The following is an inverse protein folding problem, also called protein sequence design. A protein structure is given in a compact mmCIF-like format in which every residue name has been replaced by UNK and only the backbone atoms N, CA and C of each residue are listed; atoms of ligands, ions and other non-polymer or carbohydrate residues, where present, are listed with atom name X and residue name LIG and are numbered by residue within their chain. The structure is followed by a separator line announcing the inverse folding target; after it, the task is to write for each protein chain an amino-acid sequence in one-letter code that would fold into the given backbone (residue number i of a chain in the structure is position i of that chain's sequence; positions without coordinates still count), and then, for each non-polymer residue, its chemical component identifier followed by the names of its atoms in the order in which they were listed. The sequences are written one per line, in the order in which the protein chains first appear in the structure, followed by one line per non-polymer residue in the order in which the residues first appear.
data_IF_835021466360
#
_entry.id   IF_835021466360
#
_cell.length_a   1.000
_cell.length_b   1.000
_cell.length_c   1.000
_cell.angle_alpha   90.00
_cell.angle_beta   90.00
_cell.angle_gamma   90.00
#
_symmetry.space_group_name_H-M   'P 1'
#
loop_
_entity.id
_entity.type
_entity.pdbx_description
1 polymer ?
#
# COMPACT_ATOMS: atom_id res chain seq x y z
N UNK A 1 -29.45 9.98 -18.85
CA UNK A 1 -30.35 9.32 -17.99
C UNK A 1 -30.05 8.14 -19.40
N UNK A 2 -29.94 8.22 -20.71
CA UNK A 2 -30.12 7.24 -21.73
C UNK A 2 -28.46 6.48 -21.75
N UNK A 3 -27.34 7.21 -21.11
CA UNK A 3 -26.13 6.44 -21.27
C UNK A 3 -26.37 5.69 -19.98
N UNK A 4 -26.84 5.79 -18.63
CA UNK A 4 -27.00 5.44 -17.55
C UNK A 4 -27.94 3.86 -18.04
N UNK A 5 -29.13 3.97 -18.65
CA UNK A 5 -29.90 2.90 -18.69
C UNK A 5 -28.90 1.97 -19.59
N UNK A 6 -28.42 2.79 -20.69
CA UNK A 6 -27.00 1.37 -21.45
C UNK A 6 -26.18 1.14 -20.70
N UNK A 7 -25.80 1.97 -19.97
CA UNK A 7 -24.66 1.02 -18.69
C UNK A 7 -25.62 -0.23 -18.08
N UNK A 8 -27.00 0.04 -17.52
CA UNK A 8 -26.96 -1.02 -16.46
C UNK A 8 -27.16 -1.85 -17.45
N UNK A 9 -27.92 -2.11 -18.84
CA UNK A 9 -28.37 -2.90 -19.42
C UNK A 9 -26.82 -3.82 -19.59
N UNK A 10 -25.59 -3.06 -20.35
CA UNK A 10 -24.88 -3.47 -20.48
C UNK A 10 -24.47 -4.08 -19.08
N UNK A 11 -24.34 -4.31 -17.91
CA UNK A 11 -23.85 -4.68 -16.67
C UNK A 11 -24.75 -6.16 -16.46
N UNK A 12 -26.20 -5.92 -16.78
CA UNK A 12 -27.03 -7.22 -16.09
C UNK A 12 -27.41 -6.51 -15.17
N UNK A 13 -27.94 -5.20 -14.80
CA UNK A 13 -28.05 -4.43 -13.56
C UNK A 13 -29.94 -4.09 -13.68
N UNK A 14 -30.87 -5.06 -12.84
CA UNK A 14 -31.52 -4.89 -13.11
C UNK A 14 -32.54 -4.31 -11.68
N UNK A 15 -31.93 -4.19 -10.69
CA UNK A 15 -32.69 -3.46 -9.69
C UNK A 15 -31.80 -3.10 -8.67
N UNK A 16 -32.84 -2.14 -7.62
CA UNK A 16 -31.38 -1.49 -7.07
C UNK A 16 -30.54 -1.93 -6.01
N UNK A 17 -30.71 -3.35 -5.31
CA UNK A 17 -30.36 -4.40 -4.89
C UNK A 17 -28.87 -5.18 -5.78
N UNK A 18 -29.13 -5.25 -6.79
CA UNK A 18 -27.93 -5.37 -7.78
C UNK A 18 -27.10 -4.08 -7.82
N UNK A 19 -27.57 -3.47 -8.27
CA UNK A 19 -26.75 -2.05 -8.14
C UNK A 19 -25.76 -2.07 -6.91
N UNK A 20 -26.64 -1.86 -5.81
CA UNK A 20 -25.86 -2.24 -4.29
C UNK A 20 -24.78 -2.78 -4.15
N UNK A 21 -25.22 -4.28 -4.62
CA UNK A 21 -24.28 -5.46 -4.36
C UNK A 21 -23.00 -4.84 -5.75
N UNK A 22 -23.10 -4.67 -7.01
CA UNK A 22 -22.12 -4.40 -7.74
C UNK A 22 -21.58 -3.42 -7.36
N UNK A 23 -21.68 -2.43 -6.80
CA UNK A 23 -21.08 -0.85 -6.09
C UNK A 23 -20.58 -1.60 -4.69
N UNK A 24 -20.80 -2.61 -4.05
CA UNK A 24 -20.28 -2.89 -2.77
C UNK A 24 -18.97 -3.84 -3.47
N UNK A 25 -19.16 -4.81 -4.18
CA UNK A 25 -18.26 -5.99 -5.16
C UNK A 25 -16.81 -4.98 -5.65
N UNK A 26 -17.16 -3.89 -6.05
CA UNK A 26 -16.22 -3.20 -7.20
C UNK A 26 -15.55 -2.17 -5.75
N UNK A 27 -15.83 -1.83 -5.18
CA UNK A 27 -15.59 -1.16 -4.02
C UNK A 27 -14.20 -1.84 -3.12
N UNK A 28 -14.86 -3.41 -2.65
CA UNK A 28 -13.92 -3.60 -2.01
C UNK A 28 -12.22 -4.51 -2.44
N UNK A 29 -12.96 -4.57 -4.40
CA UNK A 29 -11.88 -5.20 -5.03
C UNK A 29 -10.70 -3.91 -5.30
N UNK A 30 -11.68 -2.96 -5.23
CA UNK A 30 -10.45 -1.52 -5.76
C UNK A 30 -9.48 -1.39 -4.15
N UNK A 31 -10.55 -1.34 -2.87
CA UNK A 31 -9.49 -1.27 -2.11
C UNK A 31 -8.56 -2.71 -1.52
N UNK A 32 -9.02 -3.97 -1.90
CA UNK A 32 -8.48 -5.06 -2.09
C UNK A 32 -6.52 -5.11 -2.72
N UNK A 33 -7.22 -4.30 -4.05
CA UNK A 33 -5.90 -4.05 -4.82
C UNK A 33 -5.08 -3.32 -4.29
N UNK A 34 -5.46 -2.24 -3.98
CA UNK A 34 -4.66 -0.66 -3.57
C UNK A 34 -3.91 -1.27 -2.17
N UNK A 35 -4.40 -2.21 -1.04
CA UNK A 35 -3.86 -2.87 -0.15
C UNK A 35 -3.10 -3.20 -0.59
N UNK A 36 -3.02 -4.31 -1.06
CA UNK A 36 -1.91 -5.34 -1.96
C UNK A 36 -0.77 -4.25 -2.02
N UNK A 37 -1.02 -3.64 -3.34
CA UNK A 37 -0.25 -2.61 -3.75
C UNK A 37 0.80 -1.93 -2.70
N UNK A 38 -0.06 -1.08 -2.03
CA UNK A 38 0.95 -0.55 -0.38
C UNK A 38 1.54 -1.17 0.26
N UNK A 39 1.22 -2.61 0.81
CA UNK A 39 1.48 -3.80 1.53
C UNK A 39 3.37 -4.11 0.65
N UNK A 40 2.85 -4.17 -0.22
CA UNK A 40 4.31 -4.32 -1.51
C UNK A 40 5.07 -3.28 -1.42
N UNK A 41 4.89 -2.01 -1.52
CA UNK A 41 5.39 -0.66 -1.05
C UNK A 41 6.07 -0.37 0.07
N UNK A 42 5.49 -0.85 1.06
CA UNK A 42 5.77 -0.93 2.99
C UNK A 42 6.68 -1.72 2.71
N UNK A 43 6.83 -3.35 2.47
CA UNK A 43 7.50 -4.17 2.41
C UNK A 43 9.27 -3.55 1.86
N UNK A 44 9.00 -3.23 0.59
CA UNK A 44 9.96 -2.78 -0.37
C UNK A 44 10.71 -1.86 0.32
N UNK A 45 10.22 -0.36 1.03
CA UNK A 45 10.82 0.22 1.76
C UNK A 45 11.29 -0.27 3.41
N UNK A 46 10.84 -1.07 3.75
CA UNK A 46 11.72 -1.89 5.04
C UNK A 46 12.81 -2.75 4.51
N UNK A 47 12.98 -3.26 3.02
CA UNK A 47 13.88 -4.43 2.65
C UNK A 47 15.25 -3.17 2.49
N UNK A 48 14.84 -2.07 1.39
CA UNK A 48 15.80 -1.06 1.65
C UNK A 48 16.20 -0.50 2.96
N UNK A 49 15.82 -0.15 4.13
CA UNK A 49 16.57 0.18 5.20
C UNK A 49 17.25 -0.87 5.55
N UNK A 50 16.53 -2.01 5.62
CA UNK A 50 17.45 -3.38 6.48
C UNK A 50 18.78 -3.64 5.68
N UNK A 51 18.52 -3.33 4.58
CA UNK A 51 19.74 -3.56 3.37
C UNK A 51 20.95 -2.86 4.02
N UNK A 52 20.58 -1.49 3.82
CA UNK A 52 21.50 -0.41 3.86
C UNK A 52 22.46 -0.81 5.79
N UNK A 53 21.44 -1.42 6.47
CA UNK A 53 21.93 -1.21 7.80
C UNK A 53 22.45 -2.79 8.31
N UNK A 54 22.79 -3.48 7.50
CA UNK A 54 23.28 -5.07 7.07
C UNK A 54 24.67 -4.00 6.41
N UNK A 55 24.57 -3.75 5.68
CA UNK A 55 26.07 -3.04 4.68
C UNK A 55 26.50 -2.70 5.54
N UNK A 56 25.68 -1.29 6.52
CA UNK A 56 26.97 -0.58 7.57
C UNK A 56 27.45 -1.17 8.81
N UNK A 57 26.55 -2.57 9.42
CA UNK A 57 27.20 -2.91 9.83
C UNK A 57 28.19 -3.81 9.45
N UNK A 58 28.19 -4.24 8.81
CA UNK A 58 29.41 -5.35 8.34
C UNK A 58 30.47 -4.57 8.10
N UNK A 59 30.66 -3.07 7.41
CA UNK A 59 31.31 -2.09 7.46
C UNK A 59 32.29 -1.48 8.37
N UNK A 60 31.40 -1.43 9.62
CA UNK A 60 31.94 -0.92 10.49
C UNK A 60 31.74 -1.73 11.93
N UNK A 61 32.18 -3.26 12.09
CA UNK A 61 32.25 -4.28 12.69
C UNK A 61 33.55 -3.99 13.49
N UNK A 62 34.61 -3.94 12.42
CA UNK A 62 36.27 -4.23 12.94
C UNK A 62 36.46 -2.68 13.81
N UNK A 63 35.65 -1.91 13.65
CA UNK A 63 35.96 0.42 14.16
C UNK A 63 35.31 -0.35 15.60
N UNK A 64 33.68 -1.54 15.41
CA UNK A 64 33.01 -1.42 16.62
C UNK A 64 33.88 -1.94 17.64
N UNK A 65 34.46 -3.37 17.37
CA UNK A 65 35.14 -4.15 18.26
C UNK A 65 36.79 -3.45 18.48
N UNK A 66 37.00 -2.26 17.84
CA UNK A 66 38.02 -2.08 18.69
C UNK A 66 37.68 -0.79 19.13
N UNK A 67 36.24 -0.11 19.16
CA UNK A 67 36.13 0.84 20.17
C UNK A 67 35.59 -0.11 21.62
N UNK A 68 35.07 -1.30 21.48
CA UNK A 68 35.04 -1.81 22.88
C UNK A 68 36.67 -2.27 23.26
N UNK A 69 37.35 -2.58 22.33
CA UNK A 69 38.73 -3.02 23.14
C UNK A 69 39.27 -1.78 23.85
N UNK A 70 39.06 -0.94 23.32
CA UNK A 70 39.53 0.61 24.07
C UNK A 70 38.73 1.12 25.09
N UNK A 71 37.89 0.05 25.21
CA UNK A 71 36.88 0.29 26.67
C UNK A 71 36.29 1.36 26.88
N UNK A 72 35.42 1.36 25.43
CA UNK A 72 34.35 2.95 25.23
C UNK A 72 34.92 3.94 25.06
N UNK A 73 36.85 3.87 25.14
CA UNK A 73 37.20 4.91 25.27
C UNK A 73 36.51 6.52 24.49
N UNK A 74 36.62 7.93 24.93
CA UNK A 74 35.64 8.89 24.07
C UNK A 74 37.09 9.60 23.05
N UNK A 75 38.09 9.67 23.01
CA UNK A 75 39.25 9.99 22.21
C UNK A 75 38.82 9.01 20.91
N UNK A 76 38.46 7.53 21.03
CA UNK A 76 38.13 6.51 20.06
C UNK A 76 37.23 7.22 19.33
N UNK A 77 36.40 7.36 20.31
CA UNK A 77 34.34 7.83 20.19
C UNK A 77 34.94 8.71 18.85
N UNK A 78 35.68 10.17 19.29
CA UNK A 78 35.85 11.35 18.14
C UNK A 78 36.19 10.90 17.07
N UNK A 79 37.42 10.17 16.90
CA UNK A 79 38.32 9.97 15.97
C UNK A 79 37.44 8.41 15.27
N UNK A 80 36.18 8.39 15.59
CA UNK A 80 35.71 7.48 14.66
C UNK A 80 33.45 7.23 14.80
N UNK A 81 33.67 8.87 15.10
CA UNK A 81 32.27 9.42 15.39
C UNK A 81 30.87 8.21 14.46
N UNK A 82 31.59 8.46 13.50
CA UNK A 82 30.08 8.56 11.73
C UNK A 82 30.24 7.19 12.06
N UNK A 83 31.20 6.31 11.75
CA UNK A 83 31.46 4.43 12.28
C UNK A 83 30.62 4.06 13.00
N UNK A 84 30.91 4.65 14.47
CA UNK A 84 30.57 3.74 15.36
C UNK A 84 29.08 4.48 15.23
N UNK A 85 28.67 5.63 15.49
CA UNK A 85 27.01 5.61 15.22
C UNK A 85 26.35 5.01 14.14
N UNK A 86 26.60 4.53 12.95
CA UNK A 86 26.10 3.58 11.78
C UNK A 86 25.86 2.58 12.72
N UNK A 87 27.07 2.44 13.10
CA UNK A 87 27.11 0.72 13.94
C UNK A 87 25.69 0.68 14.89
N UNK A 88 25.71 1.76 15.47
CA UNK A 88 25.21 1.37 16.84
C UNK A 88 23.26 1.50 16.28
N UNK A 89 23.15 2.39 15.12
CA UNK A 89 21.91 2.59 14.26
C UNK A 89 21.39 1.19 14.16
N UNK A 90 22.38 0.39 13.38
CA UNK A 90 22.35 -0.98 12.63
C UNK A 90 21.74 -1.81 13.85
N UNK A 91 22.29 -2.15 14.91
CA UNK A 91 22.35 -2.68 15.68
C UNK A 91 20.73 -2.84 16.14
N UNK A 92 20.60 -1.03 16.73
CA UNK A 92 19.33 -0.89 17.12
C UNK A 92 18.10 -1.39 16.24
N UNK A 93 18.44 -1.15 14.79
CA UNK A 93 17.57 -1.42 13.67
C UNK A 93 16.78 -3.20 14.24
N UNK A 94 17.91 -3.57 14.06
CA UNK A 94 17.80 -5.14 14.20
C UNK A 94 17.13 -5.90 15.44
N UNK A 95 17.82 -5.10 16.47
CA UNK A 95 16.66 -5.31 17.49
C UNK A 95 15.46 -5.22 17.79
N UNK A 96 14.75 -3.96 17.23
CA UNK A 96 13.52 -3.22 17.14
C UNK A 96 12.94 -4.27 16.15
N UNK A 97 13.42 -4.83 14.86
CA UNK A 97 12.74 -5.56 14.15
C UNK A 97 12.84 -7.25 14.57
N UNK A 98 13.22 -7.42 16.00
CA UNK A 98 13.25 -8.80 16.61
C UNK A 98 14.41 -9.85 16.18
N UNK A 99 15.18 -9.48 15.38
CA UNK A 99 16.11 -11.05 14.43
C UNK A 99 16.93 -11.17 15.34
N UNK A 100 16.54 -12.58 15.44
CA UNK A 100 17.55 -13.23 15.85
C UNK A 100 19.20 -13.35 15.06
N UNK A 101 18.68 -13.32 13.51
CA UNK A 101 19.97 -13.98 12.66
C UNK A 101 19.65 -13.00 11.64
N UNK A 102 20.54 -12.25 11.37
CA UNK A 102 20.44 -11.46 9.67
C UNK A 102 20.07 -11.82 8.57
N UNK A 103 19.41 -11.51 7.92
CA UNK A 103 18.85 -11.71 6.17
C UNK A 103 19.80 -11.66 5.75
N UNK A 104 20.37 -12.27 4.48
CA UNK A 104 20.84 -11.88 3.65
C UNK A 104 20.49 -11.09 2.59
N UNK A 105 21.74 -9.97 2.22
CA UNK A 105 21.27 -8.98 1.44
C UNK A 105 20.49 -9.48 -0.09
N UNK A 106 21.28 -10.89 -0.30
CA UNK A 106 20.80 -11.19 -1.71
C UNK A 106 19.34 -11.67 -1.88
N UNK A 107 18.98 -12.32 -0.12
CA UNK A 107 17.68 -12.63 0.13
C UNK A 107 16.68 -11.32 -0.22
N UNK A 108 16.91 -10.50 0.31
CA UNK A 108 16.49 -9.52 0.46
C UNK A 108 16.16 -8.40 -0.78
N UNK A 109 17.26 -9.18 -2.13
CA UNK A 109 16.90 -8.09 -3.17
C UNK A 109 16.34 -8.92 -4.23
N UNK A 110 16.22 -10.21 -3.87
CA UNK A 110 14.77 -11.58 -4.90
C UNK A 110 13.70 -10.79 -4.20
N UNK A 111 13.41 -10.32 -2.93
CA UNK A 111 12.22 -10.59 -2.60
C UNK A 111 11.75 -8.81 -2.93
N UNK A 112 12.96 -8.37 -3.06
CA UNK A 112 12.41 -6.94 -3.42
C UNK A 112 12.13 -6.72 -4.91
N UNK A 113 12.76 -7.27 -5.85
CA UNK A 113 12.45 -7.84 -6.96
C UNK A 113 11.09 -8.27 -7.32
N UNK A 114 10.78 -9.61 -6.56
CA UNK A 114 9.37 -10.15 -6.52
C UNK A 114 8.27 -9.32 -6.49
N UNK A 115 8.47 -8.40 -5.53
CA UNK A 115 7.70 -7.20 -5.00
C UNK A 115 7.32 -6.09 -5.92
N UNK A 116 7.96 -5.73 -6.80
CA UNK A 116 8.36 -4.83 -7.93
C UNK A 116 7.72 -5.67 -8.89
N UNK A 117 8.06 -6.98 -9.05
CA UNK A 117 6.97 -7.48 -9.79
C UNK A 117 5.43 -7.41 -10.16
N UNK A 118 5.05 -7.56 -8.68
CA UNK A 118 3.86 -8.35 -7.98
C UNK A 118 3.23 -6.93 -8.37
N UNK A 119 3.63 -5.62 -7.46
CA UNK A 119 3.37 -4.45 -7.79
C UNK A 119 3.01 -4.05 -9.22
N UNK A 120 3.73 -4.01 -10.11
CA UNK A 120 3.16 -3.72 -10.95
C UNK A 120 2.50 -4.60 -12.45
N UNK A 121 2.38 -5.84 -11.97
CA UNK A 121 1.53 -6.64 -12.47
C UNK A 121 0.07 -6.14 -12.04
N UNK A 122 0.06 -5.96 -10.52
CA UNK A 122 -1.29 -5.54 -9.78
C UNK A 122 -1.65 -4.25 -10.45
N UNK A 123 -1.23 -2.75 -10.82
CA UNK A 123 -1.67 -2.20 -11.19
C UNK A 123 -1.99 -1.57 -12.15
N UNK A 124 -2.74 -2.50 -13.04
CA UNK A 124 -3.37 -2.12 -14.15
C UNK A 124 -4.48 -2.45 -13.87
N UNK A 125 -4.63 -3.30 -12.98
CA UNK A 125 -5.77 -4.44 -12.33
C UNK A 125 -6.64 -2.94 -11.55
N UNK A 126 -5.44 -2.33 -10.54
CA UNK A 126 -6.41 -1.22 -9.77
C UNK A 126 -6.37 0.21 -10.66
N UNK A 127 -6.14 0.42 -11.54
CA UNK A 127 -6.60 1.00 -12.43
C UNK A 127 -8.24 0.73 -12.89
N UNK A 128 -8.17 -0.36 -13.65
CA UNK A 128 -9.89 -0.97 -14.23
C UNK A 128 -10.55 -1.15 -13.19
N UNK A 129 -10.18 -1.45 -11.63
CA UNK A 129 -10.82 -1.49 -10.31
C UNK A 129 -11.36 0.20 -10.14
N UNK A 130 -10.44 1.00 -10.44
CA UNK A 130 -11.14 2.10 -9.92
C UNK A 130 -11.99 2.77 -10.43
N UNK A 131 -12.07 2.38 -12.19
CA UNK A 131 -12.81 2.88 -12.81
C UNK A 131 -14.41 2.61 -12.93
N UNK A 132 -13.83 0.90 -12.28
CA UNK A 132 -15.15 0.40 -12.55
C UNK A 132 -16.19 0.64 -11.54
N UNK A 133 -15.39 1.18 -10.02
CA UNK A 133 -15.89 1.30 -9.09
C UNK A 133 -16.39 2.63 -9.13
N UNK A 134 -16.13 3.76 -10.13
CA UNK A 134 -16.54 4.94 -10.14
C UNK A 134 -17.95 5.41 -11.24
N UNK A 135 -17.66 4.25 -12.45
CA UNK A 135 -18.66 4.11 -13.23
C UNK A 135 -20.00 3.57 -12.34
N UNK A 136 -19.63 2.51 -12.08
CA UNK A 136 -21.15 2.04 -10.80
C UNK A 136 -21.58 2.97 -9.68
N UNK A 137 -20.41 3.77 -9.45
CA UNK A 137 -21.67 4.87 -8.08
C UNK A 137 -21.91 6.22 -8.98
N UNK A 138 -21.16 5.75 -10.13
CA UNK A 138 -21.91 7.43 -11.03
C UNK A 138 -23.63 6.99 -11.18
N UNK A 139 -23.15 5.81 -11.81
CA UNK A 139 -24.63 5.04 -12.21
C UNK A 139 -26.08 5.27 -11.32
N UNK A 140 -25.04 4.90 -10.14
CA UNK A 140 -26.08 4.48 -8.99
C UNK A 140 -26.59 5.98 -8.79
N UNK A 141 -25.60 6.88 -8.35
CA UNK A 141 -26.14 8.28 -7.94
C UNK A 141 -26.87 8.90 -9.04
N UNK A 142 -26.77 8.55 -10.32
CA UNK A 142 -27.63 8.96 -10.97
C UNK A 142 -29.11 8.38 -11.06
N UNK A 143 -29.62 7.28 -10.87
CA UNK A 143 -30.56 6.43 -10.53
C UNK A 143 -31.27 6.93 -9.76
N UNK A 144 -30.94 7.42 -8.40
CA UNK A 144 -31.23 7.69 -7.12
C UNK A 144 -31.83 8.77 -7.31
N UNK A 145 -31.11 10.18 -8.28
CA UNK A 145 -31.63 11.17 -8.43
C UNK A 145 -32.99 11.15 -9.59
N UNK A 146 -32.82 10.25 -10.52
CA UNK A 146 -34.41 10.20 -11.26
C UNK A 146 -35.61 9.57 -10.40
N UNK A 147 -34.87 8.69 -9.40
CA UNK A 147 -35.72 8.66 -8.56
C UNK A 147 -36.52 9.42 -7.58
N UNK A 148 -35.53 10.19 -7.30
CA UNK A 148 -35.80 11.30 -6.21
C UNK A 148 -36.38 12.50 -7.00
N UNK A 149 -36.51 12.87 -7.95
CA UNK A 149 -36.77 13.47 -9.08
C UNK A 149 -38.61 12.95 -9.19
N UNK A 150 -38.65 12.24 -9.82
CA UNK A 150 -39.50 11.41 -9.94
C UNK A 150 -41.20 11.32 -9.11
N UNK A 151 -40.42 11.05 -7.75
CA UNK A 151 -41.02 11.44 -6.62
C UNK A 151 -41.51 12.96 -6.07
N UNK A 152 -40.82 13.89 -6.17
CA UNK A 152 -40.79 15.04 -5.93
C UNK A 152 -42.05 15.39 -7.37
N UNK A 153 -41.97 15.42 -8.28
CA UNK A 153 -43.18 15.14 -9.53
C UNK A 153 -44.32 14.89 -9.24
N UNK A 154 -44.50 13.76 -8.65
CA UNK A 154 -45.81 12.91 -8.12
C UNK A 154 -45.91 13.66 -7.15
N UNK A 155 -45.56 13.73 -5.87
CA UNK A 155 -46.21 14.89 -4.63
C UNK A 155 -46.45 15.92 -5.38
N UNK A 156 -45.71 17.04 -6.07
CA UNK A 156 -46.48 18.31 -6.38
C UNK A 156 -48.11 18.09 -7.31
N UNK A 157 -48.20 16.95 -8.15
CA UNK A 157 -49.40 16.65 -8.86
C UNK A 157 -50.11 15.85 -7.53
N UNK A 158 -50.06 15.45 -7.01
CA UNK A 158 -50.80 15.10 -5.78
C UNK A 158 -51.87 16.16 -4.73
N UNK A 159 -50.82 17.44 -4.56
CA UNK A 159 -51.13 18.72 -4.10
C UNK A 159 -52.02 19.54 -4.74
N UNK A 160 -52.66 19.23 -6.14
CA UNK A 160 -53.26 19.93 -6.85
C UNK A 160 -54.49 19.42 -6.80
#
# INVERSE_FOLDING_TARGET
LSKTLIFLQENKIGSMDEMEEQVRAATMRYHKLGDSIKAAEARMAEIAVMKTHIINYAKTRSIYEAYRKAGYSKRFLEANRESIALHKAAKAAFDEAGLKKLPKVKELSIEYVELLKKKKAEYPSYRKARERMQELIKAQKNVEMFFADNRSEQEQQQTR
#
